data_IF_673121770448
#
_entry.id   IF_673121770448
#
_cell.length_a   1.000
_cell.length_b   1.000
_cell.length_c   1.000
_cell.angle_alpha   90.00
_cell.angle_beta   90.00
_cell.angle_gamma   90.00
#
_symmetry.space_group_name_H-M   'P 1'
#
loop_
_entity.id
_entity.type
_entity.pdbx_description
1 polymer ?
#
# COMPACT_ATOMS: atom_id res chain seq x y z
N UNK A 1 -7.77 -30.84 25.34
CA UNK A 1 -7.50 -32.13 24.75
C UNK A 1 -7.74 -32.15 23.49
N UNK A 2 -6.84 -31.79 22.60
CA UNK A 2 -7.60 -31.70 20.88
C UNK A 2 -7.71 -32.80 20.04
N UNK A 3 -9.40 -32.83 19.76
CA UNK A 3 -9.55 -33.89 19.37
C UNK A 3 -8.53 -34.17 18.16
N UNK A 4 -8.17 -35.70 17.63
CA UNK A 4 -7.05 -36.10 16.82
C UNK A 4 -8.30 -36.61 15.81
N UNK A 5 -7.65 -36.32 14.51
CA UNK A 5 -8.54 -36.96 12.86
C UNK A 5 -7.34 -37.39 12.54
N UNK A 6 -7.39 -38.76 11.89
CA UNK A 6 -6.65 -39.28 10.66
C UNK A 6 -7.13 -38.61 9.09
N UNK A 7 -5.48 -38.27 8.88
CA UNK A 7 -5.65 -37.84 7.44
C UNK A 7 -4.37 -39.16 6.43
N UNK A 8 -5.10 -39.20 5.27
CA UNK A 8 -4.30 -40.18 4.60
C UNK A 8 -4.06 -39.96 3.88
N UNK A 9 -2.94 -39.91 3.33
CA UNK A 9 -2.12 -39.30 2.23
C UNK A 9 -1.03 -40.02 1.10
N UNK A 10 -0.35 -39.92 0.24
CA UNK A 10 0.52 -40.45 -0.58
C UNK A 10 2.03 -40.78 0.73
N UNK A 11 2.42 -42.19 0.27
CA UNK A 11 3.62 -41.87 0.66
C UNK A 11 4.73 -40.85 0.37
N UNK A 12 4.71 -40.48 -0.97
CA UNK A 12 5.65 -40.07 -1.63
C UNK A 12 5.92 -38.21 -0.88
N UNK A 13 4.27 -37.74 -0.30
CA UNK A 13 3.65 -36.84 0.15
C UNK A 13 4.65 -36.72 1.28
N UNK A 14 4.13 -37.52 2.09
CA UNK A 14 4.99 -37.91 3.18
C UNK A 14 5.95 -37.83 4.02
N UNK A 15 6.76 -38.47 2.81
CA UNK A 15 8.86 -38.48 2.29
C UNK A 15 8.85 -37.22 2.35
N UNK A 16 8.34 -36.45 1.50
CA UNK A 16 8.57 -35.00 0.83
C UNK A 16 8.49 -33.65 2.06
N UNK A 17 7.23 -34.47 3.28
CA UNK A 17 7.05 -33.64 4.14
C UNK A 17 7.89 -33.93 5.13
N UNK A 18 8.51 -34.92 5.03
CA UNK A 18 9.76 -35.50 6.73
C UNK A 18 11.11 -34.93 5.87
N UNK A 19 11.38 -34.39 4.51
CA UNK A 19 12.63 -34.09 4.27
C UNK A 19 12.81 -32.45 4.75
N UNK A 20 11.70 -32.03 4.75
CA UNK A 20 11.45 -30.23 4.87
C UNK A 20 10.87 -30.15 5.92
N UNK A 21 10.48 -30.92 6.81
CA UNK A 21 9.95 -29.79 7.98
C UNK A 21 11.26 -29.83 9.15
N UNK A 22 12.25 -29.98 8.67
CA UNK A 22 13.64 -29.70 9.45
C UNK A 22 12.79 -30.04 11.12
N UNK A 23 13.37 -29.01 12.34
CA UNK A 23 12.63 -29.70 13.48
C UNK A 23 11.42 -29.94 13.86
N UNK A 24 10.76 -29.24 12.86
CA UNK A 24 9.25 -29.32 13.19
C UNK A 24 8.84 -30.94 13.14
N UNK A 25 7.28 -30.82 13.71
CA UNK A 25 6.55 -31.61 14.37
C UNK A 25 5.96 -31.99 12.51
N UNK A 26 5.17 -32.60 12.16
CA UNK A 26 4.25 -32.75 10.78
C UNK A 26 3.07 -31.78 10.88
N UNK A 27 2.26 -31.90 11.91
CA UNK A 27 1.27 -31.04 12.25
C UNK A 27 1.66 -29.79 12.40
N UNK A 28 2.75 -29.39 12.89
CA UNK A 28 3.21 -28.36 13.11
C UNK A 28 3.85 -27.20 11.53
N UNK A 29 4.30 -28.28 11.19
CA UNK A 29 5.16 -27.71 9.50
C UNK A 29 3.76 -27.42 8.43
N UNK A 30 2.92 -28.41 9.65
CA UNK A 30 1.24 -28.17 7.72
C UNK A 30 0.90 -26.98 8.05
N UNK A 31 0.60 -27.06 9.52
CA UNK A 31 -0.26 -25.85 10.01
C UNK A 31 0.56 -24.63 9.61
N UNK A 32 2.10 -24.42 9.78
CA UNK A 32 2.76 -23.52 9.08
C UNK A 32 2.92 -23.12 7.99
N UNK A 33 2.65 -24.40 6.78
CA UNK A 33 2.77 -23.42 5.38
C UNK A 33 0.79 -23.18 4.97
N UNK A 34 0.13 -23.91 5.97
CA UNK A 34 -0.89 -23.11 5.41
C UNK A 34 -1.14 -21.65 6.30
N UNK A 35 -0.77 -21.44 7.06
CA UNK A 35 -1.00 -19.98 7.75
C UNK A 35 0.14 -18.80 6.91
N UNK A 36 0.79 -19.77 6.29
CA UNK A 36 2.26 -19.03 5.48
C UNK A 36 1.06 -18.42 3.94
N UNK A 37 0.94 -19.29 3.40
CA UNK A 37 -0.21 -19.28 2.42
C UNK A 37 -1.67 -18.47 2.24
N UNK A 38 -2.06 -18.56 3.93
CA UNK A 38 -3.44 -17.78 3.86
C UNK A 38 -3.36 -16.20 4.23
N UNK A 39 -2.14 -15.95 5.13
CA UNK A 39 -1.41 -14.56 5.45
C UNK A 39 -0.37 -14.04 3.86
N UNK A 40 -0.21 -15.30 2.95
CA UNK A 40 0.06 -14.18 1.48
C UNK A 40 -1.30 -13.84 0.62
N UNK A 41 -2.33 -14.62 0.93
CA UNK A 41 -3.62 -14.44 0.13
C UNK A 41 -4.06 -13.18 0.97
N UNK A 42 -4.20 -12.65 2.00
CA UNK A 42 -4.89 -11.83 2.78
C UNK A 42 -3.75 -10.71 2.77
N UNK A 43 -2.75 -11.02 2.60
CA UNK A 43 -1.47 -9.61 2.29
C UNK A 43 -1.80 -9.16 0.88
N UNK A 44 -1.51 -9.68 -0.01
CA UNK A 44 -1.91 -9.22 -1.21
C UNK A 44 -3.47 -8.96 -1.46
N UNK A 45 -4.71 -9.47 -0.47
CA UNK A 45 -5.88 -8.63 -0.82
C UNK A 45 -5.94 -7.28 -0.10
N UNK A 46 -5.23 -7.46 1.33
CA UNK A 46 -5.09 -5.99 2.07
C UNK A 46 -3.75 -4.89 1.48
N UNK A 47 -3.00 -5.38 0.55
CA UNK A 47 -2.10 -4.26 0.19
C UNK A 47 -3.04 -3.62 -0.84
N UNK A 48 -2.70 -2.27 -0.58
CA UNK A 48 -4.20 -1.82 -1.69
C UNK A 48 -3.55 -1.47 -3.51
N UNK A 49 -3.82 -2.27 -4.47
CA UNK A 49 -3.66 -1.78 -5.62
C UNK A 49 -4.26 -1.05 -5.58
N UNK A 50 -3.50 -0.06 -6.08
CA UNK A 50 -3.95 1.20 -6.53
C UNK A 50 -4.92 1.13 -7.69
N UNK A 51 -5.98 1.44 -8.07
CA UNK A 51 -6.33 1.17 -9.47
C UNK A 51 -5.56 2.08 -10.60
N UNK A 52 -5.89 1.63 -11.44
CA UNK A 52 -5.48 2.65 -12.61
C UNK A 52 -5.79 4.00 -12.77
N UNK A 53 -7.42 3.75 -12.61
CA UNK A 53 -8.11 4.99 -12.31
C UNK A 53 -7.98 5.88 -11.42
N UNK A 54 -7.12 5.36 -9.83
CA UNK A 54 -6.86 6.12 -9.04
C UNK A 54 -5.41 6.76 -9.58
N UNK A 55 -4.79 5.81 -9.91
CA UNK A 55 -3.33 6.13 -10.51
C UNK A 55 -3.39 7.45 -11.45
N UNK A 56 -4.38 7.25 -12.64
CA UNK A 56 -4.33 8.29 -13.17
C UNK A 56 -5.00 9.66 -12.67
N UNK A 57 -6.05 9.74 -11.79
CA UNK A 57 -6.60 11.06 -11.25
C UNK A 57 -5.65 11.77 -10.39
N UNK A 58 -4.70 10.79 -9.30
CA UNK A 58 -3.81 11.49 -8.92
C UNK A 58 -2.80 11.63 -9.94
N UNK A 59 -2.29 11.47 -10.78
CA UNK A 59 -1.44 11.92 -12.15
C UNK A 59 -2.11 13.40 -12.60
N UNK A 60 -3.37 13.68 -13.11
CA UNK A 60 -3.14 14.67 -13.40
C UNK A 60 -4.04 16.01 -12.42
N UNK A 61 -4.03 15.78 -10.65
CA UNK A 61 -4.02 16.75 -9.57
C UNK A 61 -2.63 17.05 -9.50
N UNK A 62 -1.66 16.39 -9.46
CA UNK A 62 -0.56 16.48 -9.62
C UNK A 62 0.03 17.26 -10.66
N UNK A 63 -0.50 17.03 -12.04
CA UNK A 63 -0.06 17.97 -12.83
C UNK A 63 -0.46 19.21 -13.06
N UNK A 64 -1.72 19.33 -12.73
CA UNK A 64 -2.30 20.53 -12.53
C UNK A 64 -1.68 21.19 -11.10
N UNK A 65 -1.30 20.67 -10.24
CA UNK A 65 -0.76 21.27 -9.33
C UNK A 65 0.31 21.97 -9.71
N UNK A 66 1.19 21.32 -10.39
CA UNK A 66 2.58 21.93 -10.95
C UNK A 66 2.22 23.02 -11.91
N UNK A 67 1.17 22.62 -12.49
CA UNK A 67 1.01 23.74 -13.80
C UNK A 67 0.75 25.48 -12.79
N UNK A 68 -0.66 24.74 -11.95
CA UNK A 68 -0.84 26.07 -10.81
C UNK A 68 0.50 26.34 -10.15
N UNK A 69 1.73 25.96 -9.73
CA UNK A 69 2.63 26.23 -8.98
C UNK A 69 3.60 27.22 -10.07
N UNK A 70 3.49 26.53 -10.99
CA UNK A 70 4.55 27.32 -12.23
C UNK A 70 3.90 28.46 -12.39
N UNK A 71 2.75 28.65 -13.37
CA UNK A 71 1.85 29.62 -13.36
C UNK A 71 2.03 30.85 -12.11
N UNK A 72 1.67 30.25 -10.96
CA UNK A 72 2.47 31.58 -9.92
C UNK A 72 3.48 31.95 -9.93
N UNK A 73 4.56 31.06 -10.13
CA UNK A 73 6.06 31.69 -10.25
C UNK A 73 6.49 32.36 -11.42
N UNK A 74 5.87 32.46 -12.60
CA UNK A 74 6.11 32.79 -13.83
C UNK A 74 4.88 34.36 -14.04
N UNK A 75 3.67 33.87 -13.01
CA UNK A 75 3.13 35.22 -12.87
C UNK A 75 3.43 36.19 -12.05
N UNK A 76 3.97 35.75 -10.84
CA UNK A 76 4.61 36.54 -9.84
C UNK A 76 6.13 36.64 -9.12
N UNK A 77 7.04 35.42 -10.15
CA UNK A 77 8.35 35.43 -9.86
C UNK A 77 8.99 36.65 -11.11
N UNK A 78 8.28 36.33 -12.00
CA UNK A 78 8.78 37.50 -13.20
C UNK A 78 8.08 38.61 -12.30
N UNK A 79 7.21 38.93 -12.33
CA UNK A 79 6.90 40.57 -11.57
C UNK A 79 7.45 40.50 -9.98
N UNK A 80 8.86 40.79 -10.33
CA UNK A 80 9.42 41.23 -8.84
C UNK A 80 8.96 42.24 -8.18
N UNK A 81 8.21 42.20 -7.60
CA UNK A 81 8.30 43.41 -6.59
C UNK A 81 6.93 43.47 -5.49
N UNK A 82 5.62 42.25 -5.74
CA UNK A 82 4.35 42.37 -5.05
C UNK A 82 4.49 41.11 -4.39
N UNK A 83 4.41 41.33 -2.54
CA UNK A 83 4.43 40.65 -1.83
C UNK A 83 2.65 39.70 -2.11
N UNK A 84 3.31 38.45 -1.86
CA UNK A 84 1.24 37.68 -2.03
C UNK A 84 0.78 38.15 -1.29
N UNK A 85 -0.39 37.73 -1.68
CA UNK A 85 -2.07 38.35 -1.18
C UNK A 85 -2.06 37.13 -0.66
N UNK A 86 -2.09 37.22 0.99
CA UNK A 86 -2.33 35.80 1.56
C UNK A 86 -3.19 34.61 1.37
N UNK A 87 -4.49 35.15 1.05
CA UNK A 87 -5.30 34.47 0.35
C UNK A 87 -4.89 33.64 -0.69
N UNK A 88 -4.40 33.94 -1.69
CA UNK A 88 -4.16 32.57 -2.87
C UNK A 88 -2.68 31.59 -2.59
N UNK A 89 -1.76 32.39 -1.57
CA UNK A 89 -1.27 31.51 -1.37
C UNK A 89 -1.57 30.06 -0.18
N UNK A 90 -2.42 30.61 0.96
CA UNK A 90 -3.12 29.59 1.58
C UNK A 90 -3.86 28.91 0.78
N UNK A 91 -4.86 29.35 -0.37
CA UNK A 91 -5.25 28.22 -1.11
C UNK A 91 -4.31 27.55 -1.99
N UNK A 92 -3.41 27.87 -2.39
CA UNK A 92 -2.36 26.72 -2.39
C UNK A 92 -1.82 25.65 -1.46
N UNK A 93 -1.72 26.47 -0.43
CA UNK A 93 -1.40 25.75 0.92
C UNK A 93 -2.15 24.63 1.09
N UNK A 94 -3.43 25.20 1.36
CA UNK A 94 -4.50 24.17 1.60
C UNK A 94 -4.91 22.96 0.74
N UNK A 95 -4.84 23.10 -0.83
CA UNK A 95 -4.73 22.13 -1.57
C UNK A 95 -3.48 21.23 -1.37
N UNK A 96 -2.29 21.62 -1.41
CA UNK A 96 -1.13 21.06 -0.91
C UNK A 96 -1.45 19.91 0.20
N UNK A 97 -1.77 20.63 0.97
CA UNK A 97 -2.44 20.15 2.55
C UNK A 97 -3.13 18.76 2.52
N UNK A 98 -4.35 19.15 1.74
CA UNK A 98 -5.42 18.17 1.38
C UNK A 98 -5.00 16.73 0.67
N UNK A 99 -3.62 17.30 -0.43
CA UNK A 99 -3.03 15.71 -1.06
C UNK A 99 -2.46 15.03 -0.19
N UNK A 100 -1.68 15.77 0.72
CA UNK A 100 -0.59 14.95 1.92
C UNK A 100 -1.18 14.34 3.04
N UNK A 101 -2.74 15.10 3.43
CA UNK A 101 -3.28 14.41 4.37
C UNK A 101 -4.18 13.17 4.25
N UNK A 102 -4.85 13.22 2.98
CA UNK A 102 -5.39 11.99 2.13
C UNK A 102 -4.05 10.85 1.83
N UNK A 103 -3.16 10.94 2.16
CA UNK A 103 -1.82 9.94 1.96
C UNK A 103 -1.53 9.50 3.30
N UNK A 104 -1.80 10.07 4.41
CA UNK A 104 -1.74 9.83 5.53
C UNK A 104 -3.00 9.48 6.25
N UNK A 105 -3.72 9.28 5.71
CA UNK A 105 -5.01 8.56 6.57
C UNK A 105 -5.34 7.07 6.43
N UNK A 106 -5.03 6.67 5.28
CA UNK A 106 -4.91 4.78 5.43
C UNK A 106 -3.89 4.37 6.20
N UNK A 107 -2.54 4.78 6.77
CA UNK A 107 -1.60 4.00 7.53
C UNK A 107 -1.73 3.98 8.80
N UNK A 108 -3.28 4.08 9.47
CA UNK A 108 -3.30 3.74 11.36
C UNK A 108 -4.39 2.55 11.13
#
# INVERSE_FOLDING_TARGET
MSEKRMLIVDAELVKKIDENRGDMGRSEFLNFLIDSQLKEKEESKKQGSVTREEFHQFQEGTKELLRNFLEFFISYGLELGKQPSDSEFEQLSRKLQSLGSSAKVKGS
#
